data_IF_177701569149
#
_entry.id   IF_177701569149
#
_cell.length_a   1.000
_cell.length_b   1.000
_cell.length_c   1.000
_cell.angle_alpha   90.00
_cell.angle_beta   90.00
_cell.angle_gamma   90.00
#
_symmetry.space_group_name_H-M   'P 1'
#
loop_
_entity.id
_entity.type
_entity.pdbx_description
1 polymer ?
#
# COMPACT_ATOMS: atom_id res chain seq x y z
N UNK A 1 -12.64 -1.01 5.79
CA UNK A 1 -11.02 -1.64 5.64
C UNK A 1 -11.19 -2.95 5.58
N UNK A 2 -10.02 -2.74 4.28
CA UNK A 2 -10.13 -4.67 4.32
C UNK A 2 -9.38 -5.75 5.12
N UNK A 3 -9.18 -6.82 5.38
CA UNK A 3 -8.80 -7.71 5.88
C UNK A 3 -7.64 -8.25 5.78
N UNK A 4 -6.94 -7.56 4.95
CA UNK A 4 -4.96 -8.07 4.89
C UNK A 4 -4.40 -7.79 6.33
N UNK A 5 -4.98 -7.04 7.26
CA UNK A 5 -4.00 -7.16 8.35
C UNK A 5 -4.24 -8.65 9.14
N UNK A 6 -5.43 -9.14 9.32
CA UNK A 6 -5.57 -10.77 9.59
C UNK A 6 -4.87 -11.89 8.78
N UNK A 7 -4.56 -11.41 7.79
CA UNK A 7 -3.86 -11.99 7.47
C UNK A 7 -2.37 -12.35 7.84
N UNK A 8 -1.99 -11.47 7.86
CA UNK A 8 -0.50 -11.39 8.67
C UNK A 8 -0.74 -12.18 10.19
N UNK A 9 -1.56 -11.86 10.95
CA UNK A 9 -2.01 -13.18 12.06
C UNK A 9 -2.27 -14.22 11.71
N UNK A 10 -2.98 -14.97 10.54
CA UNK A 10 -3.29 -15.82 10.34
C UNK A 10 -1.38 -16.60 9.52
N UNK A 11 -0.81 -15.81 9.15
CA UNK A 11 0.06 -16.19 8.54
C UNK A 11 1.53 -16.44 9.64
N UNK A 12 1.73 -16.59 10.65
CA UNK A 12 2.02 -17.35 12.00
C UNK A 12 1.74 -18.78 12.23
N UNK A 13 0.51 -19.01 12.38
CA UNK A 13 0.05 -20.17 12.79
C UNK A 13 0.16 -20.84 11.57
N UNK A 14 -0.33 -20.19 10.61
CA UNK A 14 0.30 -21.69 9.27
C UNK A 14 1.57 -21.78 9.17
N UNK A 15 2.44 -21.44 9.27
CA UNK A 15 3.64 -21.60 9.08
C UNK A 15 3.95 -22.08 10.47
N UNK A 16 3.70 -22.26 11.24
CA UNK A 16 4.02 -23.37 12.46
C UNK A 16 3.14 -24.47 11.93
N UNK A 17 2.01 -24.52 11.71
CA UNK A 17 1.41 -25.85 11.00
C UNK A 17 2.16 -26.48 9.86
N UNK A 18 3.11 -26.20 8.91
CA UNK A 18 3.73 -26.07 8.18
C UNK A 18 4.33 -26.72 8.10
N UNK A 19 5.42 -25.80 8.67
CA UNK A 19 6.90 -26.55 9.87
C UNK A 19 6.91 -28.25 10.54
N UNK A 20 5.64 -28.07 11.17
CA UNK A 20 5.16 -29.17 11.85
C UNK A 20 4.46 -30.35 11.23
N UNK A 21 4.01 -29.80 10.55
CA UNK A 21 3.43 -30.92 9.35
C UNK A 21 4.53 -31.75 8.48
N UNK A 22 6.11 -30.91 7.86
CA UNK A 22 6.87 -31.41 7.45
C UNK A 22 7.91 -32.06 8.33
N UNK A 23 7.71 -31.72 10.01
CA UNK A 23 8.57 -32.51 10.86
C UNK A 23 8.01 -33.77 10.84
N UNK A 24 6.85 -33.63 11.32
CA UNK A 24 5.90 -35.19 10.89
C UNK A 24 5.78 -35.98 10.03
N UNK A 25 6.37 -35.75 8.88
CA UNK A 25 6.01 -36.32 7.29
C UNK A 25 7.58 -37.45 7.37
N UNK A 26 8.12 -37.07 8.52
CA UNK A 26 9.94 -38.12 7.85
C UNK A 26 9.44 -39.92 7.37
N UNK A 27 9.81 -40.33 6.75
CA UNK A 27 9.28 -41.11 6.17
C UNK A 27 10.45 -42.01 6.93
N UNK A 28 9.82 -42.98 7.77
CA UNK A 28 10.55 -44.06 8.78
C UNK A 28 11.87 -43.81 8.77
N UNK A 29 12.34 -43.87 9.47
CA UNK A 29 13.85 -44.79 9.75
C UNK A 29 13.58 -46.12 9.42
N UNK A 30 13.83 -46.85 8.79
CA UNK A 30 13.75 -48.40 8.58
C UNK A 30 14.81 -48.49 9.58
N UNK A 31 14.61 -49.06 10.89
CA UNK A 31 15.22 -49.50 11.63
C UNK A 31 15.57 -51.00 11.37
N UNK A 32 17.02 -51.74 10.56
CA UNK A 32 16.88 -52.72 10.20
C UNK A 32 16.23 -54.05 11.81
N UNK A 33 15.60 -54.69 11.00
CA UNK A 33 15.55 -55.76 11.78
C UNK A 33 15.45 -57.09 11.18
N UNK A 34 16.41 -57.84 11.70
CA UNK A 34 16.80 -59.48 10.85
C UNK A 34 15.93 -59.90 10.57
N UNK A 35 15.58 -60.20 9.37
CA UNK A 35 14.36 -61.15 9.05
C UNK A 35 14.56 -62.92 10.03
N UNK A 36 13.33 -62.77 11.35
CA UNK A 36 13.14 -64.21 11.35
C UNK A 36 11.91 -64.21 11.18
N UNK A 37 11.54 -65.06 9.93
CA UNK A 37 10.52 -65.51 9.40
C UNK A 37 9.56 -66.65 10.25
N UNK A 38 8.39 -66.06 10.55
CA UNK A 38 7.35 -66.98 10.45
C UNK A 38 6.38 -66.54 10.02
N UNK A 39 5.60 -67.12 10.09
CA UNK A 39 4.04 -67.03 9.73
C UNK A 39 2.77 -65.74 10.33
N UNK A 40 1.91 -65.62 9.21
CA UNK A 40 0.41 -65.51 9.40
C UNK A 40 -0.14 -64.26 10.40
N UNK A 41 0.04 -62.51 9.66
CA UNK A 41 -1.28 -62.49 9.62
C UNK A 41 -0.94 -61.31 8.35
N UNK A 42 -2.47 -61.39 7.60
CA UNK A 42 -3.15 -60.57 7.19
C UNK A 42 -3.54 -59.36 7.75
N UNK A 43 -2.94 -58.36 7.86
CA UNK A 43 -3.74 -57.25 8.12
C UNK A 43 -3.02 -55.85 7.34
N UNK A 44 -3.80 -55.12 7.03
CA UNK A 44 -3.36 -53.92 6.02
C UNK A 44 -2.31 -53.26 6.04
N UNK A 45 -1.16 -53.07 6.05
CA UNK A 45 -0.81 -52.25 5.88
C UNK A 45 -0.99 -51.01 4.55
N UNK A 46 -2.16 -50.38 4.97
CA UNK A 46 -2.60 -49.26 4.42
C UNK A 46 -1.83 -48.06 5.59
N UNK A 47 -1.05 -47.83 4.86
CA UNK A 47 -0.48 -46.34 5.44
C UNK A 47 -0.85 -45.18 5.59
N UNK A 48 -1.85 -45.05 5.71
CA UNK A 48 -2.79 -43.92 5.23
C UNK A 48 -1.99 -42.92 6.23
N UNK A 49 -1.67 -42.20 5.87
CA UNK A 49 -0.40 -40.76 6.11
C UNK A 49 -1.90 -39.94 7.12
N UNK A 50 -2.37 -40.53 8.00
CA UNK A 50 -3.09 -40.47 8.55
C UNK A 50 -3.21 -38.26 9.43
N UNK A 51 -3.39 -37.40 8.85
CA UNK A 51 -3.67 -36.48 8.98
C UNK A 51 -3.49 -36.01 10.67
N UNK A 52 -2.77 -35.48 11.24
CA UNK A 52 -2.64 -35.90 12.90
C UNK A 52 -3.73 -34.96 13.26
N UNK A 53 -4.86 -35.52 14.10
CA UNK A 53 -5.75 -34.89 14.65
C UNK A 53 -5.98 -33.37 15.00
N UNK A 54 -4.24 -33.18 15.39
CA UNK A 54 -4.25 -31.33 15.69
C UNK A 54 -4.14 -30.80 14.35
N UNK A 55 -3.62 -31.34 13.44
CA UNK A 55 -4.01 -31.04 12.28
C UNK A 55 -5.20 -30.42 11.60
N UNK A 56 -6.14 -31.69 11.53
CA UNK A 56 -7.39 -31.14 11.50
C UNK A 56 -8.19 -30.25 12.16
N UNK A 57 -7.74 -30.17 13.86
CA UNK A 57 -8.49 -29.30 14.41
C UNK A 57 -8.28 -27.83 14.27
N UNK A 58 -7.09 -28.05 13.78
CA UNK A 58 -6.36 -26.22 13.37
C UNK A 58 -6.93 -25.97 12.01
N UNK A 59 -7.18 -26.80 11.07
CA UNK A 59 -7.63 -26.18 9.85
C UNK A 59 -9.56 -26.77 9.79
N UNK A 60 -9.99 -27.02 10.73
CA UNK A 60 -11.30 -26.73 11.10
C UNK A 60 -11.39 -25.49 11.91
N UNK A 61 -10.85 -24.87 13.01
CA UNK A 61 -10.66 -23.45 13.32
C UNK A 61 -10.41 -22.38 12.76
N UNK A 62 -9.49 -22.86 11.47
CA UNK A 62 -9.00 -21.89 10.65
C UNK A 62 -10.23 -21.73 9.42
N UNK A 63 -11.08 -22.33 9.24
CA UNK A 63 -12.42 -22.52 8.37
C UNK A 63 -13.28 -21.99 9.04
N UNK A 64 -13.76 -22.35 10.08
CA UNK A 64 -14.84 -21.39 11.39
C UNK A 64 -14.49 -20.73 11.22
N UNK A 65 -13.29 -19.86 11.53
CA UNK A 65 -13.20 -18.56 11.74
C UNK A 65 -12.99 -17.45 10.34
N UNK A 66 -12.97 -18.73 9.55
CA UNK A 66 -12.93 -17.80 8.09
C UNK A 66 -14.49 -17.61 7.38
N UNK A 67 -15.13 -18.44 8.44
CA UNK A 67 -16.53 -18.32 7.94
C UNK A 67 -17.25 -16.93 8.12
N UNK A 68 -17.01 -15.81 8.90
CA UNK A 68 -17.25 -14.69 9.26
C UNK A 68 -16.69 -13.29 8.04
N UNK A 69 -16.03 -14.22 7.42
CA UNK A 69 -15.53 -13.71 6.39
C UNK A 69 -15.96 -13.78 5.15
N UNK A 70 -17.24 -14.68 5.07
CA UNK A 70 -17.77 -15.40 3.66
C UNK A 70 -19.27 -14.71 3.75
N UNK A 71 -19.31 -13.93 4.75
CA UNK A 71 -20.86 -12.74 4.78
C UNK A 71 -20.47 -11.48 4.11
N UNK A 72 -20.56 -11.45 2.92
CA UNK A 72 -20.60 -9.73 2.46
C UNK A 72 -21.16 -9.04 2.53
N UNK A 73 -21.42 -8.61 4.40
CA UNK A 73 -22.81 -7.80 4.85
C UNK A 73 -22.22 -6.43 4.04
N UNK A 74 -23.39 -5.74 3.36
CA UNK A 74 -23.39 -4.50 2.77
C UNK A 74 -24.62 -3.99 3.42
N UNK A 75 -24.03 -3.15 4.34
CA UNK A 75 -24.97 -2.14 4.86
C UNK A 75 -24.81 -0.75 4.01
N UNK A 76 -26.30 -0.72 3.81
CA UNK A 76 -26.64 0.77 2.94
C UNK A 76 -26.28 1.62 3.64
N UNK A 77 -25.25 2.92 3.12
CA UNK A 77 -24.76 3.84 3.65
C UNK A 77 -26.37 4.89 4.95
N UNK A 78 -26.61 4.86 5.41
CA UNK A 78 -27.57 6.35 6.40
C UNK A 78 -28.14 6.78 5.44
N UNK A 79 -29.03 7.52 5.52
CA UNK A 79 -29.55 8.72 4.69
C UNK A 79 -28.79 9.77 5.29
N UNK A 80 -27.87 10.18 6.15
CA UNK A 80 -26.95 11.00 6.44
C UNK A 80 -25.75 10.63 5.62
N UNK A 81 -25.52 9.40 5.26
CA UNK A 81 -24.55 9.59 4.74
C UNK A 81 -24.63 9.45 3.06
N UNK A 82 -25.39 9.66 2.68
CA UNK A 82 -25.77 9.73 1.32
C UNK A 82 -25.46 8.47 0.34
N UNK A 83 -25.76 8.35 -0.88
CA UNK A 83 -25.51 7.40 -1.94
C UNK A 83 -23.96 7.30 -1.76
N UNK A 84 -22.91 6.39 -2.45
CA UNK A 84 -21.90 6.47 -2.79
C UNK A 84 -21.41 7.01 -4.16
N UNK A 85 -21.20 8.13 -3.60
CA UNK A 85 -20.25 9.11 -4.14
C UNK A 85 -19.18 9.96 -3.60
N UNK A 86 -18.23 10.87 -4.15
CA UNK A 86 -17.44 11.53 -3.88
C UNK A 86 -17.79 12.40 -2.64
N UNK A 87 -18.71 12.97 -2.62
CA UNK A 87 -18.84 13.77 -1.87
C UNK A 87 -19.60 13.17 -0.46
N UNK A 88 -20.14 12.01 -0.92
CA UNK A 88 -20.74 11.04 0.85
C UNK A 88 -20.15 10.38 1.15
N UNK A 89 -18.47 10.24 0.43
CA UNK A 89 -17.54 9.72 1.03
C UNK A 89 -16.50 11.07 2.12
N UNK A 90 -16.75 12.69 1.05
CA UNK A 90 -15.98 13.33 2.16
C UNK A 90 -16.94 13.68 3.46
N UNK A 91 -18.68 13.44 2.97
CA UNK A 91 -19.50 13.85 4.11
C UNK A 91 -19.25 12.86 5.41
N UNK A 92 -18.91 11.22 4.98
CA UNK A 92 -18.58 10.45 5.67
C UNK A 92 -17.37 10.44 6.76
N UNK A 93 -16.05 10.69 5.75
CA UNK A 93 -14.93 11.26 6.67
C UNK A 93 -14.84 12.81 7.57
N UNK A 94 -15.78 12.87 7.26
CA UNK A 94 -15.97 14.81 7.96
C UNK A 94 -16.93 14.24 9.23
N UNK A 95 -17.90 13.65 9.29
CA UNK A 95 -18.61 12.87 10.56
C UNK A 95 -18.16 12.24 11.02
N UNK A 96 -17.43 11.11 10.53
CA UNK A 96 -17.59 9.81 11.15
C UNK A 96 -15.98 10.39 11.93
N UNK A 97 -14.54 11.47 11.46
CA UNK A 97 -13.64 11.68 11.77
C UNK A 97 -12.61 10.25 11.58
N UNK A 98 -13.57 9.89 11.25
CA UNK A 98 -12.46 8.43 10.29
C UNK A 98 -11.64 8.84 8.98
N UNK A 99 -10.53 8.24 8.52
CA UNK A 99 -9.49 8.84 7.41
C UNK A 99 -9.18 10.23 7.69
N UNK A 100 -9.07 10.72 9.03
CA UNK A 100 -8.37 12.05 9.48
C UNK A 100 -6.39 11.91 9.89
N UNK A 101 -6.06 10.60 9.97
CA UNK A 101 -4.96 10.00 9.47
C UNK A 101 -3.88 10.91 8.97
N UNK A 102 -3.11 11.44 9.49
CA UNK A 102 -1.69 12.08 8.70
C UNK A 102 -0.40 11.79 9.13
N UNK A 103 0.63 12.63 8.26
CA UNK A 103 1.86 12.48 8.94
C UNK A 103 2.07 12.68 10.33
N UNK A 104 2.87 12.55 11.24
CA UNK A 104 3.24 12.88 12.61
C UNK A 104 3.54 14.39 12.66
N UNK A 105 4.12 14.86 11.21
CA UNK A 105 4.37 16.46 11.36
C UNK A 105 3.42 17.29 11.18
N UNK A 106 2.36 16.91 10.76
CA UNK A 106 1.34 17.91 10.64
C UNK A 106 0.51 17.76 12.13
N UNK A 107 0.36 19.10 12.73
CA UNK A 107 -0.87 19.48 14.05
C UNK A 107 -2.06 18.98 13.84
N UNK A 108 -2.33 18.22 14.31
CA UNK A 108 -4.23 17.41 14.01
C UNK A 108 -4.85 18.68 14.96
N UNK A 109 -4.51 19.54 15.70
CA UNK A 109 -5.12 20.77 16.38
C UNK A 109 -5.83 21.79 15.40
N UNK A 110 -4.81 22.28 14.49
CA UNK A 110 -4.45 23.08 14.07
C UNK A 110 -5.20 22.92 12.17
N UNK A 111 -5.40 21.40 12.02
CA UNK A 111 -5.83 21.32 10.44
C UNK A 111 -7.00 21.48 10.12
N UNK A 112 -7.42 22.32 9.21
CA UNK A 112 -8.62 22.40 8.86
C UNK A 112 -8.99 21.38 8.50
N UNK A 113 -10.45 20.71 9.35
CA UNK A 113 -11.36 20.01 9.22
C UNK A 113 -11.79 19.72 8.17
N UNK A 114 -11.93 20.84 7.23
CA UNK A 114 -12.89 21.26 6.12
C UNK A 114 -12.07 21.72 4.85
N UNK A 115 -11.94 21.70 3.86
CA UNK A 115 -11.23 22.22 2.75
C UNK A 115 -12.35 22.71 1.92
N UNK A 116 -11.54 23.89 1.28
CA UNK A 116 -12.96 24.40 -0.17
C UNK A 116 -12.86 23.13 -1.38
N UNK A 117 -11.81 22.35 -1.55
CA UNK A 117 -11.95 21.55 -2.39
C UNK A 117 -13.05 20.25 -1.84
N UNK A 118 -12.92 19.97 -0.93
CA UNK A 118 -13.82 18.95 -0.02
C UNK A 118 -15.77 19.30 -0.22
N UNK A 119 -15.63 21.30 -0.15
CA UNK A 119 -16.88 21.90 -0.15
C UNK A 119 -16.77 21.85 -1.76
N UNK A 120 -16.33 22.17 -2.74
CA UNK A 120 -16.30 21.76 -4.33
C UNK A 120 -17.12 20.25 -4.72
N UNK A 121 -16.76 19.04 -4.03
CA UNK A 121 -16.70 18.07 -4.12
C UNK A 121 -18.51 17.57 -3.35
N UNK A 122 -18.60 18.34 -2.07
CA UNK A 122 -19.94 18.47 -1.45
C UNK A 122 -20.80 19.52 -1.91
N UNK A 123 -20.97 20.42 -2.80
CA UNK A 123 -21.80 21.22 -3.53
C UNK A 123 -21.70 20.06 -5.15
N UNK A 124 -21.16 19.43 -5.31
CA UNK A 124 -21.16 18.95 -6.87
C UNK A 124 -22.57 17.55 -6.29
N UNK A 125 -22.48 17.07 -5.47
CA UNK A 125 -23.06 15.96 -4.75
C UNK A 125 -24.47 16.58 -4.72
N UNK A 126 -25.12 18.32 -4.64
CA UNK A 126 -25.90 19.05 -3.99
C UNK A 126 -25.79 20.13 -5.09
N UNK A 127 -25.88 20.01 -6.43
CA UNK A 127 -26.03 21.34 -7.27
C UNK A 127 -27.15 21.80 -7.03
N UNK A 128 -27.69 23.01 -7.46
CA UNK A 128 -28.64 23.56 -7.64
C UNK A 128 -29.41 22.91 -8.61
N UNK A 129 -29.53 22.16 -8.81
CA UNK A 129 -30.08 20.97 -9.83
C UNK A 129 -31.59 21.15 -9.49
N UNK A 130 -31.97 21.38 -9.77
CA UNK A 130 -33.75 20.95 -9.71
C UNK A 130 -34.50 19.59 -9.26
N UNK A 131 -34.98 19.09 -7.98
CA UNK A 131 -34.83 17.98 -7.30
C UNK A 131 -35.37 16.95 -8.73
N UNK A 132 -36.18 17.43 -9.89
CA UNK A 132 -35.98 16.67 -10.95
C UNK A 132 -34.75 16.52 -12.25
N UNK A 133 -33.68 16.89 -11.81
CA UNK A 133 -32.33 17.05 -12.60
C UNK A 133 -32.39 15.94 -13.04
N UNK A 134 -31.66 14.98 -14.60
CA UNK A 134 -31.63 14.35 -15.31
C UNK A 134 -30.15 13.53 -14.88
N UNK A 135 -29.72 12.31 -14.85
CA UNK A 135 -28.35 11.55 -14.61
C UNK A 135 -27.64 12.65 -15.43
N UNK A 136 -27.86 13.06 -16.54
CA UNK A 136 -26.71 13.21 -17.65
C UNK A 136 -26.64 15.02 -17.02
N UNK A 137 -27.17 15.74 -16.46
CA UNK A 137 -26.93 16.71 -16.01
C UNK A 137 -25.96 16.93 -14.30
N UNK A 138 -26.79 15.92 -13.77
CA UNK A 138 -25.44 15.30 -12.63
C UNK A 138 -23.92 14.95 -13.21
N UNK A 139 -24.14 14.13 -13.93
CA UNK A 139 -22.80 13.50 -14.44
C UNK A 139 -22.18 14.61 -15.02
N UNK A 140 -22.78 15.77 -16.07
CA UNK A 140 -22.42 16.72 -16.30
C UNK A 140 -21.52 17.73 -15.40
N UNK A 141 -21.95 17.95 -14.23
CA UNK A 141 -21.82 18.76 -12.78
C UNK A 141 -20.68 18.26 -12.20
N UNK A 142 -20.45 16.93 -12.20
CA UNK A 142 -19.62 15.83 -11.07
C UNK A 142 -18.14 16.27 -12.56
N UNK A 143 -18.22 16.13 -13.56
CA UNK A 143 -17.50 16.53 -14.61
C UNK A 143 -16.68 18.12 -14.89
N UNK A 144 -17.78 19.14 -14.54
CA UNK A 144 -17.58 20.38 -14.18
C UNK A 144 -16.72 20.51 -13.59
N UNK A 145 -16.99 20.26 -11.98
CA UNK A 145 -16.31 20.12 -10.60
C UNK A 145 -15.17 19.73 -11.21
N UNK A 146 -14.79 18.11 -11.28
CA UNK A 146 -13.68 17.05 -10.96
C UNK A 146 -12.43 18.38 -12.26
N UNK A 147 -13.00 18.79 -13.09
CA UNK A 147 -12.63 19.87 -13.79
C UNK A 147 -11.79 21.44 -13.19
N UNK A 148 -11.99 21.21 -11.59
CA UNK A 148 -12.17 22.59 -11.24
C UNK A 148 -10.80 22.58 -10.25
N UNK A 149 -10.28 21.52 -10.15
CA UNK A 149 -8.99 20.99 -8.87
C UNK A 149 -7.74 20.70 -9.99
N UNK A 150 -7.09 22.11 -10.33
CA UNK A 150 -6.02 21.27 -11.73
C UNK A 150 -4.85 21.06 -10.84
N UNK A 151 -4.25 21.54 -10.05
CA UNK A 151 -3.38 21.56 -9.04
C UNK A 151 -2.97 21.38 -7.87
N UNK A 152 -2.36 20.79 -7.12
CA UNK A 152 -1.89 20.84 -5.66
C UNK A 152 -1.40 22.01 -5.22
N UNK A 153 -1.33 22.73 -6.13
CA UNK A 153 0.14 24.06 -5.50
C UNK A 153 -1.03 25.10 -4.96
N UNK A 154 -0.11 25.97 -3.83
CA UNK A 154 -0.79 26.70 -3.04
C UNK A 154 -0.95 28.15 -3.94
N UNK A 155 -1.83 28.33 -4.96
CA UNK A 155 -1.62 29.63 -5.32
C UNK A 155 -1.86 31.00 -4.17
N UNK A 156 -2.45 30.87 -3.40
CA UNK A 156 -2.24 32.26 -2.25
C UNK A 156 -1.47 32.85 -2.47
N UNK A 157 -0.06 31.51 -2.34
CA UNK A 157 1.06 32.11 -1.85
C UNK A 157 2.01 32.36 -3.21
N UNK A 158 1.57 32.24 -4.23
CA UNK A 158 2.10 32.33 -5.57
C UNK A 158 1.53 33.65 -6.61
N UNK A 159 2.24 34.81 -6.34
CA UNK A 159 1.90 36.18 -7.05
C UNK A 159 1.38 35.80 -8.51
N UNK A 160 1.92 35.13 -9.07
CA UNK A 160 1.57 34.62 -10.90
C UNK A 160 1.39 36.05 -11.34
N UNK A 161 3.18 36.67 -11.12
CA UNK A 161 3.80 38.31 -11.95
C UNK A 161 5.18 37.50 -12.45
N UNK A 162 5.87 38.53 -12.65
CA UNK A 162 7.05 38.81 -13.18
C UNK A 162 8.03 37.87 -11.72
N UNK A 163 7.66 38.00 -10.87
CA UNK A 163 8.68 37.84 -9.45
C UNK A 163 8.51 35.98 -9.72
N UNK A 164 7.30 35.24 -9.40
CA UNK A 164 7.02 33.79 -9.73
C UNK A 164 6.24 33.53 -10.21
N UNK A 165 5.70 32.91 -11.41
CA UNK A 165 4.64 32.09 -11.76
C UNK A 165 4.79 31.00 -11.97
N UNK A 166 2.91 30.50 -11.61
CA UNK A 166 3.76 28.85 -11.67
C UNK A 166 2.27 28.18 -12.53
N UNK A 167 2.45 27.18 -13.07
CA UNK A 167 1.35 26.70 -13.86
C UNK A 167 1.66 25.21 -13.27
N UNK A 168 -0.05 24.48 -13.75
CA UNK A 168 0.36 22.99 -13.46
C UNK A 168 0.07 21.99 -14.98
N UNK A 169 1.11 21.37 -15.56
CA UNK A 169 1.29 20.87 -16.64
C UNK A 169 0.25 19.67 -16.29
N UNK A 170 0.71 18.88 -15.43
CA UNK A 170 -0.12 17.74 -15.34
C UNK A 170 -0.56 17.28 -14.21
N UNK A 171 -1.59 16.38 -13.91
CA UNK A 171 -1.81 16.09 -12.53
C UNK A 171 -1.94 14.92 -11.98
N UNK A 172 -1.39 14.17 -11.32
CA UNK A 172 -1.42 12.87 -10.59
C UNK A 172 -1.61 12.63 -9.69
N UNK A 173 -2.06 11.26 -8.72
CA UNK A 173 -2.36 11.06 -7.36
C UNK A 173 -0.85 11.38 -6.46
N UNK A 174 0.01 10.82 -7.15
CA UNK A 174 1.11 10.57 -6.70
C UNK A 174 2.33 11.76 -7.30
N UNK A 175 2.03 12.28 -8.52
CA UNK A 175 2.79 13.21 -8.59
C UNK A 175 2.12 14.72 -9.54
N UNK A 176 3.04 15.99 -9.87
CA UNK A 176 2.75 16.63 -10.20
C UNK A 176 3.67 17.44 -11.00
N UNK A 177 3.31 17.57 -12.22
CA UNK A 177 4.03 18.45 -12.98
C UNK A 177 3.81 19.91 -13.04
N UNK A 178 5.31 20.59 -12.84
CA UNK A 178 4.67 22.29 -13.25
C UNK A 178 5.75 22.93 -13.81
N UNK A 179 5.37 23.58 -14.92
CA UNK A 179 6.16 24.76 -15.19
C UNK A 179 6.08 26.10 -14.28
N UNK A 180 7.45 26.49 -14.09
CA UNK A 180 7.93 27.37 -12.85
C UNK A 180 9.06 28.49 -13.49
N UNK A 181 8.39 29.60 -13.82
CA UNK A 181 9.23 30.43 -14.06
C UNK A 181 9.76 31.60 -12.94
N UNK A 182 10.99 31.82 -11.90
CA UNK A 182 10.84 32.92 -11.45
C UNK A 182 12.32 33.66 -11.96
N UNK A 183 12.54 35.04 -11.48
CA UNK A 183 13.67 35.57 -11.70
C UNK A 183 13.93 36.36 -10.31
N UNK A 184 13.90 35.93 -9.59
CA UNK A 184 14.72 35.79 -8.09
C UNK A 184 15.12 33.99 -7.68
N UNK A 185 16.04 33.66 -6.67
CA UNK A 185 16.74 32.44 -6.27
C UNK A 185 16.14 31.82 -5.04
N UNK A 186 15.45 33.00 -4.42
CA UNK A 186 14.64 32.78 -3.10
C UNK A 186 13.03 32.07 -3.14
N UNK A 187 12.49 32.38 -4.50
CA UNK A 187 11.03 31.96 -4.30
C UNK A 187 11.17 30.45 -4.18
N UNK A 188 9.81 30.29 -3.42
CA UNK A 188 9.50 28.64 -3.32
C UNK A 188 8.49 28.15 -3.95
N UNK A 189 7.70 27.11 -4.24
CA UNK A 189 6.33 26.36 -4.49
C UNK A 189 6.01 25.96 -3.18
N UNK A 190 4.89 26.36 -2.80
CA UNK A 190 4.26 25.52 -1.34
C UNK A 190 3.29 24.55 -2.23
N UNK A 191 3.49 23.13 -2.21
CA UNK A 191 1.84 22.37 -2.14
C UNK A 191 1.40 22.04 -1.23
N UNK A 192 -0.13 22.14 -1.00
CA UNK A 192 -1.29 21.51 -0.09
C UNK A 192 -1.58 20.20 -0.50
N UNK A 193 -0.03 19.53 -0.03
CA UNK A 193 -0.10 18.27 -0.08
C UNK A 193 0.90 18.02 1.39
N UNK A 194 0.66 17.50 2.63
CA UNK A 194 1.28 17.60 3.90
C UNK A 194 2.29 16.68 3.73
N UNK A 195 3.64 17.10 4.00
CA UNK A 195 5.37 16.56 4.01
C UNK A 195 5.17 14.87 4.32
N UNK A 196 5.62 14.09 3.55
CA UNK A 196 5.60 12.45 3.81
C UNK A 196 7.15 11.76 3.26
N UNK A 197 8.08 10.97 4.44
CA UNK A 197 9.38 10.84 3.06
C UNK A 197 9.02 9.43 2.04
N UNK A 198 9.40 10.32 1.22
CA UNK A 198 9.27 9.66 -0.17
C UNK A 198 9.23 10.26 -1.25
N UNK A 199 8.18 11.84 -1.06
CA UNK A 199 8.31 12.66 -1.76
C UNK A 199 9.43 13.25 -2.35
N UNK A 200 9.78 13.45 -3.46
CA UNK A 200 10.79 14.06 -4.55
C UNK A 200 10.44 14.78 -5.17
N UNK A 201 11.50 15.94 -5.50
CA UNK A 201 11.05 16.92 -5.93
C UNK A 201 12.22 16.71 -7.69
N UNK A 202 11.95 16.95 -8.81
CA UNK A 202 13.00 17.10 -9.84
C UNK A 202 12.66 17.95 -10.78
N UNK A 203 13.99 18.71 -11.45
CA UNK A 203 14.45 19.24 -12.81
C UNK A 203 14.11 18.32 -13.57
N UNK A 204 13.19 19.10 -14.99
CA UNK A 204 12.90 18.45 -16.23
C UNK A 204 13.80 19.21 -17.13
N UNK A 205 13.77 18.60 -18.54
CA UNK A 205 14.71 19.28 -19.62
C UNK A 205 13.33 19.41 -20.65
N UNK A 206 12.50 20.44 -20.23
CA UNK A 206 11.29 21.07 -20.83
C UNK A 206 10.05 20.19 -20.28
N UNK A 207 8.97 20.53 -20.98
CA UNK A 207 7.55 19.41 -20.50
C UNK A 207 8.16 18.05 -20.53
N UNK A 208 8.25 17.19 -21.96
CA UNK A 208 8.77 15.85 -21.97
C UNK A 208 9.79 15.34 -21.79
N UNK A 209 10.73 16.37 -21.18
CA UNK A 209 12.28 15.96 -21.15
C UNK A 209 12.36 14.66 -20.02
N UNK A 210 13.60 14.13 -20.18
CA UNK A 210 14.28 13.48 -18.76
C UNK A 210 14.51 13.94 -17.33
N UNK A 211 14.29 13.64 -16.62
CA UNK A 211 14.54 13.95 -14.97
C UNK A 211 16.46 14.50 -15.30
N UNK A 212 17.15 15.61 -14.98
CA UNK A 212 17.99 16.42 -15.34
C UNK A 212 18.67 16.23 -14.30
N UNK A 213 17.69 16.79 -12.69
CA UNK A 213 18.07 16.62 -11.16
C UNK A 213 17.27 16.62 -10.48
N UNK A 214 18.02 16.29 -9.08
CA UNK A 214 16.97 16.25 -7.92
C UNK A 214 16.63 17.95 -7.47
N UNK A 215 15.82 18.25 -6.79
CA UNK A 215 15.84 19.61 -5.94
C UNK A 215 15.41 19.39 -4.42
N UNK A 216 16.03 20.47 -3.69
CA UNK A 216 15.76 19.60 -2.35
C UNK A 216 14.41 20.01 -1.59
N UNK A 217 13.82 19.06 -1.33
CA UNK A 217 12.68 19.38 -0.89
C UNK A 217 12.59 19.64 0.75
N UNK A 218 11.63 20.91 1.11
CA UNK A 218 11.55 21.37 2.71
C UNK A 218 10.60 20.97 3.02
N UNK A 219 10.00 20.54 4.26
CA UNK A 219 8.77 20.51 5.08
C UNK A 219 8.76 22.13 5.74
N UNK A 220 7.10 22.87 5.62
CA UNK A 220 7.11 23.66 5.83
C UNK A 220 6.99 24.03 7.37
N UNK A 221 7.46 25.32 8.12
CA UNK A 221 7.46 25.20 9.54
C UNK A 221 6.37 25.96 9.94
N UNK A 222 5.09 25.03 9.77
CA UNK A 222 3.69 25.62 9.67
C UNK A 222 2.94 24.45 10.60
N UNK A 223 2.05 24.08 10.89
CA UNK A 223 0.59 23.11 11.07
C UNK A 223 0.48 21.97 10.87
N UNK A 224 0.48 22.61 9.06
CA UNK A 224 0.58 21.63 8.14
C UNK A 224 1.46 21.38 7.54
N UNK A 225 2.83 21.17 7.97
CA UNK A 225 4.04 20.77 7.48
C UNK A 225 3.93 20.50 6.02
N UNK A 226 3.64 21.33 5.16
CA UNK A 226 3.20 20.91 3.16
C UNK A 226 4.81 21.01 3.08
N UNK A 227 4.56 20.53 1.59
CA UNK A 227 5.46 20.15 1.00
C UNK A 227 6.38 21.63 0.02
N UNK A 228 7.06 22.11 0.38
CA UNK A 228 7.76 22.88 -0.30
C UNK A 228 9.09 23.32 -0.91
N UNK A 229 9.43 23.55 -2.25
CA UNK A 229 10.84 23.30 -3.26
C UNK A 229 10.74 24.60 -3.81
N UNK A 230 12.05 24.77 -3.40
CA UNK A 230 12.74 26.13 -4.10
C UNK A 230 12.79 26.05 -5.60
N UNK A 231 12.42 27.34 -5.65
CA UNK A 231 12.08 27.43 -7.34
C UNK A 231 13.75 27.45 -7.81
N UNK A 232 14.60 27.29 -8.86
CA UNK A 232 15.46 27.83 -9.19
C UNK A 232 15.31 29.00 -10.41
N UNK A 233 16.18 30.03 -9.99
CA UNK A 233 16.19 31.23 -10.87
C UNK A 233 15.76 30.75 -12.23
N UNK A 234 14.82 31.55 -13.44
CA UNK A 234 15.11 30.89 -14.95
C UNK A 234 13.37 30.13 -14.79
N UNK A 235 13.49 29.54 -15.85
CA UNK A 235 12.08 29.06 -16.20
C UNK A 235 12.36 27.34 -16.56
N UNK A 236 11.59 26.96 -15.81
CA UNK A 236 12.08 25.43 -15.15
C UNK A 236 10.64 24.68 -15.40
N UNK A 237 11.15 23.11 -15.62
CA UNK A 237 9.73 22.10 -15.32
C UNK A 237 10.12 21.40 -14.25
N UNK A 238 9.23 21.61 -13.71
CA UNK A 238 9.66 20.64 -12.03
C UNK A 238 8.41 19.54 -11.92
N UNK A 239 9.38 18.44 -11.55
CA UNK A 239 8.32 17.47 -11.63
C UNK A 239 8.50 16.83 -9.23
N UNK A 240 7.09 16.98 -8.55
CA UNK A 240 6.73 16.56 -7.67
C UNK A 240 6.34 15.48 -7.79
N UNK A 241 7.12 14.22 -7.38
CA UNK A 241 6.65 12.67 -7.44
C UNK A 241 6.68 12.33 -6.09
N UNK A 242 5.96 11.28 -5.82
CA UNK A 242 5.86 10.38 -4.56
C UNK A 242 6.75 8.74 -5.14
N UNK A 243 7.98 8.87 -4.40
CA UNK A 243 8.71 7.48 -4.68
C UNK A 243 8.81 6.72 -3.41
N UNK A 244 9.43 5.74 -3.69
CA UNK A 244 9.70 4.28 -2.67
C UNK A 244 10.05 5.67 -1.23
N UNK A 245 9.46 4.99 -0.27
CA UNK A 245 9.92 5.40 1.33
C UNK A 245 11.57 4.50 1.87
N UNK A 246 12.17 5.19 2.55
CA UNK A 246 13.09 4.41 3.10
C UNK A 246 12.76 2.98 3.69
N UNK A 247 12.01 3.33 4.38
CA UNK A 247 11.26 1.41 5.02
C UNK A 247 10.96 0.70 3.88
N UNK A 248 10.14 1.12 2.68
CA UNK A 248 9.79 0.55 1.79
C UNK A 248 10.81 -0.44 1.40
N UNK A 249 11.80 0.55 0.84
CA UNK A 249 13.18 -0.18 0.55
C UNK A 249 13.77 -0.85 1.64
N UNK A 250 13.82 -1.01 2.54
CA UNK A 250 14.32 -1.95 3.49
C UNK A 250 13.58 -3.04 3.72
N UNK A 251 11.96 -2.93 3.73
CA UNK A 251 10.76 -4.15 3.56
C UNK A 251 11.71 -4.89 2.46
N UNK A 252 11.96 -4.56 1.01
CA UNK A 252 12.31 -4.82 -0.15
C UNK A 252 13.15 -6.05 0.31
N UNK A 253 14.29 -5.33 1.11
CA UNK A 253 15.70 -6.08 0.83
C UNK A 253 15.39 -6.97 2.12
N UNK A 254 14.67 -6.97 3.31
CA UNK A 254 14.28 -8.05 4.24
C UNK A 254 14.03 -8.94 3.94
N UNK A 255 13.16 -8.68 2.71
CA UNK A 255 12.01 -9.72 2.14
C UNK A 255 13.13 -10.51 1.34
N UNK A 256 13.53 -9.88 0.39
CA UNK A 256 14.48 -10.19 -0.70
C UNK A 256 15.69 -11.59 0.60
N UNK A 257 16.36 -11.10 1.55
CA UNK A 257 17.43 -11.75 2.56
C UNK A 257 16.47 -12.94 2.74
N UNK A 258 15.19 -12.83 3.55
CA UNK A 258 14.79 -13.65 4.08
C UNK A 258 14.46 -15.01 3.11
N UNK A 259 14.11 -14.96 1.65
CA UNK A 259 13.68 -15.72 0.59
C UNK A 259 15.04 -16.41 0.27
N UNK A 260 16.32 -15.26 -0.26
CA UNK A 260 17.31 -16.26 -0.59
C UNK A 260 17.80 -17.35 1.04
N UNK A 261 18.15 -16.59 1.94
CA UNK A 261 18.27 -17.65 3.24
C UNK A 261 17.09 -18.75 3.19
N UNK A 262 15.58 -18.93 3.25
CA UNK A 262 15.25 -19.91 2.61
C UNK A 262 15.73 -20.98 1.94
N UNK A 263 15.95 -20.14 0.41
CA UNK A 263 16.62 -20.84 -0.48
C UNK A 263 17.79 -21.71 -0.27
N UNK A 264 18.57 -21.16 0.66
CA UNK A 264 20.37 -21.88 1.05
C UNK A 264 19.63 -23.14 1.64
N UNK A 265 19.11 -23.17 2.74
CA UNK A 265 18.49 -23.34 3.79
C UNK A 265 17.80 -25.31 3.07
N UNK A 266 16.79 -24.55 2.24
CA UNK A 266 16.48 -25.70 1.20
C UNK A 266 17.28 -26.38 0.40
N UNK A 267 18.32 -25.88 -0.29
CA UNK A 267 19.43 -26.27 -1.12
C UNK A 267 20.44 -27.12 -0.24
N UNK A 268 20.84 -26.49 1.32
CA UNK A 268 21.82 -27.37 1.95
C UNK A 268 20.86 -28.18 2.74
N UNK A 269 19.94 -28.79 2.64
CA UNK A 269 19.15 -29.75 3.18
C UNK A 269 18.54 -31.22 2.09
N UNK A 270 18.64 -30.51 0.71
CA UNK A 270 18.92 -31.49 -0.19
C UNK A 270 19.91 -31.81 -0.44
N UNK A 271 21.48 -30.88 -0.19
CA UNK A 271 22.62 -31.41 -0.84
C UNK A 271 22.92 -32.69 0.88
N UNK A 272 22.48 -32.12 1.62
CA UNK A 272 22.77 -33.31 2.93
C UNK A 272 22.38 -34.53 2.91
N UNK A 273 21.47 -34.45 2.34
CA UNK A 273 20.02 -36.09 1.65
C UNK A 273 20.87 -36.81 0.71
N UNK A 274 21.46 -36.16 0.11
CA UNK A 274 22.31 -36.59 -1.20
C UNK A 274 23.46 -36.74 -1.09
N UNK A 275 24.41 -36.34 0.30
CA UNK A 275 25.41 -37.25 0.88
C UNK A 275 25.15 -38.08 1.78
N UNK A 276 24.34 -38.12 2.75
CA UNK A 276 24.29 -39.17 2.85
C UNK A 276 23.31 -40.55 2.74
N UNK A 277 22.98 -40.75 1.08
CA UNK A 277 22.13 -41.68 0.61
C UNK A 277 23.90 -41.93 -0.18
N UNK A 278 25.09 -41.00 -0.33
CA UNK A 278 26.05 -41.83 -1.23
C UNK A 278 26.48 -43.13 -0.74
N UNK A 279 26.29 -44.05 -1.24
CA UNK A 279 26.91 -45.55 -0.33
C UNK A 279 28.08 -45.54 0.03
N UNK A 280 28.43 -45.85 0.96
CA UNK A 280 30.19 -46.06 1.75
C UNK A 280 30.84 -47.13 0.76
N UNK A 281 31.48 -46.83 -0.29
CA UNK A 281 32.33 -47.62 -0.69
C UNK A 281 33.49 -48.39 0.11
N UNK A 282 32.81 -49.34 0.34
CA UNK A 282 33.94 -50.61 1.27
C UNK A 282 34.92 -50.84 0.04
N UNK A 283 35.98 -50.50 0.30
CA UNK A 283 37.35 -51.05 -0.41
C UNK A 283 37.37 -52.17 0.51
N UNK A 284 37.19 -53.76 -0.26
CA UNK A 284 38.02 -54.95 -0.24
C UNK A 284 38.88 -55.21 -1.06
#
# INVERSE_FOLDING_TARGET
QFPWRWLMLAALPLAVLSGSAALLSKPGTVRDRPKQRDSDSTEDDDRNETLNLSTVLLAALLVLGSYAFLQVQTIPPTPQQGPVSYAGLMRFEQSSNEMTGAPKWVDLSQRPLWSDMAELYTQADNPPLAPDATKAEIDAAIARQAAAVTSKVDYTQMPQDETLAVWSLALGSESEKLWVTTNRDDQKVVFNVAWFPGWRAYLLDGEDGPIVGELPIEREDGPLARIVVPAPQGEHVILLRFDDTPVRKAAFWIALFGWLLLLAVLLAGLAFRVWRRAPVTSDQ
#
